data_IF_251566980752
#
_entry.id   IF_251566980752
#
_cell.length_a   1.000
_cell.length_b   1.000
_cell.length_c   1.000
_cell.angle_alpha   90.00
_cell.angle_beta   90.00
_cell.angle_gamma   90.00
#
_symmetry.space_group_name_H-M   'P 1'
#
loop_
_entity.id
_entity.type
_entity.pdbx_description
1 polymer ?
#
# COMPACT_ATOMS: atom_id res chain seq x y z
N UNK A 1 -19.26 17.17 15.13
CA UNK A 1 -18.66 16.50 15.63
C UNK A 1 -18.74 15.91 13.68
N UNK A 2 -18.42 14.76 13.17
CA UNK A 2 -18.04 14.91 11.76
C UNK A 2 -19.52 15.21 10.96
N UNK A 3 -21.03 14.68 11.30
CA UNK A 3 -22.27 14.90 11.12
C UNK A 3 -22.36 16.45 11.45
N UNK A 4 -22.19 17.02 12.19
CA UNK A 4 -22.13 18.46 12.15
C UNK A 4 -21.21 19.37 10.86
N UNK A 5 -20.32 18.50 10.66
CA UNK A 5 -19.69 19.20 9.54
C UNK A 5 -20.13 18.38 7.97
N UNK A 6 -21.80 17.79 7.69
CA UNK A 6 -21.76 17.56 6.66
C UNK A 6 -21.74 16.46 6.60
N UNK A 7 -21.10 15.37 7.31
CA UNK A 7 -20.73 14.16 6.12
C UNK A 7 -21.85 13.26 6.85
N UNK A 8 -22.42 12.38 5.80
CA UNK A 8 -23.76 11.67 6.16
C UNK A 8 -23.62 10.48 5.46
N UNK A 9 -22.45 10.15 5.03
CA UNK A 9 -21.76 8.71 4.97
C UNK A 9 -20.78 8.46 5.15
N UNK A 10 -20.61 7.35 5.74
CA UNK A 10 -19.39 6.62 6.77
C UNK A 10 -18.88 5.70 6.00
N UNK A 11 -17.76 5.93 5.25
CA UNK A 11 -17.05 4.69 4.22
C UNK A 11 -15.64 4.06 5.37
N UNK A 12 -16.37 2.64 6.04
CA UNK A 12 -15.11 2.66 7.21
C UNK A 12 -13.94 1.12 6.18
N UNK A 13 -12.74 1.91 6.33
CA UNK A 13 -11.91 0.66 6.09
C UNK A 13 -11.12 0.30 7.34
N UNK A 14 -10.39 -0.89 7.45
CA UNK A 14 -9.46 -1.12 8.65
C UNK A 14 -8.29 -0.52 8.19
N UNK A 15 -7.31 -0.43 8.97
CA UNK A 15 -6.47 0.56 8.97
C UNK A 15 -5.19 -0.55 9.98
N UNK A 16 -4.40 -1.18 9.59
CA UNK A 16 -3.52 -2.07 9.73
C UNK A 16 -2.37 -1.55 9.54
N UNK A 17 -1.12 -1.81 10.57
CA UNK A 17 0.09 -1.01 10.27
C UNK A 17 0.99 -1.95 10.01
N UNK A 18 2.03 -1.79 8.91
CA UNK A 18 2.77 -2.94 8.41
C UNK A 18 3.70 -2.19 7.54
N UNK A 19 5.25 -2.71 8.28
CA UNK A 19 6.42 -2.40 7.42
C UNK A 19 6.76 -3.23 6.07
N UNK A 20 7.45 -2.69 5.27
CA UNK A 20 7.56 -3.06 3.95
C UNK A 20 8.76 -3.94 4.57
N UNK A 21 8.91 -4.90 3.82
CA UNK A 21 10.05 -5.73 4.45
C UNK A 21 10.93 -6.46 2.76
N UNK A 22 10.23 -6.69 1.79
CA UNK A 22 10.74 -7.08 0.58
C UNK A 22 9.83 -6.52 -1.05
N UNK A 23 10.74 -6.32 -1.54
CA UNK A 23 10.25 -5.94 -2.88
C UNK A 23 10.62 -7.50 -4.04
N UNK A 24 9.77 -8.23 -4.82
CA UNK A 24 10.46 -8.78 -6.09
C UNK A 24 11.18 -10.17 -5.19
N UNK A 25 10.91 -10.21 -3.70
CA UNK A 25 11.64 -11.33 -2.99
C UNK A 25 13.09 -10.97 -2.53
N UNK A 26 13.56 -9.23 -2.71
CA UNK A 26 14.77 -8.43 -2.30
C UNK A 26 14.27 -7.88 -0.81
N UNK A 27 15.21 -8.06 -0.07
CA UNK A 27 15.27 -7.19 1.36
C UNK A 27 15.21 -6.02 1.00
N UNK A 28 14.07 -5.11 1.23
CA UNK A 28 14.21 -3.90 0.99
C UNK A 28 15.22 -2.96 2.44
N UNK A 29 16.25 -2.94 1.61
CA UNK A 29 17.44 -1.69 2.68
C UNK A 29 17.25 -0.23 1.89
N UNK A 30 16.65 0.41 3.00
CA UNK A 30 16.62 1.79 3.02
C UNK A 30 18.06 2.56 2.34
N UNK A 31 19.50 2.30 2.50
CA UNK A 31 20.40 2.94 1.81
C UNK A 31 20.93 2.56 0.97
N UNK A 32 19.74 1.67 0.01
CA UNK A 32 19.95 1.40 -1.41
C UNK A 32 19.03 2.35 -2.57
N UNK A 33 18.49 3.12 -1.99
CA UNK A 33 17.55 4.05 -1.78
C UNK A 33 18.75 5.20 -1.98
N UNK A 34 18.46 6.13 -3.65
CA UNK A 34 19.38 7.18 -3.72
C UNK A 34 18.68 8.81 -3.44
N UNK A 35 17.31 8.46 -2.99
CA UNK A 35 17.09 9.89 -2.73
C UNK A 35 16.47 9.50 -1.13
N UNK A 36 16.84 10.60 -0.09
CA UNK A 36 16.43 10.35 1.05
C UNK A 36 14.96 10.40 1.04
N UNK A 37 14.00 10.92 0.98
CA UNK A 37 12.47 10.61 0.95
C UNK A 37 12.82 9.19 0.99
N UNK A 38 13.03 8.25 -0.49
CA UNK A 38 12.01 7.03 -0.56
C UNK A 38 13.01 5.93 0.68
N UNK A 39 14.19 6.60 1.30
CA UNK A 39 14.76 5.89 2.77
C UNK A 39 14.27 5.60 3.61
N UNK A 40 13.60 7.51 3.91
CA UNK A 40 12.81 7.69 5.02
C UNK A 40 11.57 6.81 4.99
N UNK A 41 10.87 6.61 3.58
CA UNK A 41 9.21 5.89 2.81
C UNK A 41 9.83 4.07 3.20
N UNK A 42 11.05 4.25 2.74
CA UNK A 42 11.31 2.14 3.61
C UNK A 42 11.19 2.27 4.61
N UNK A 43 11.81 2.68 5.71
CA UNK A 43 11.82 2.80 7.16
C UNK A 43 10.61 2.67 7.77
N UNK A 44 9.65 3.48 7.15
CA UNK A 44 8.31 3.71 8.11
C UNK A 44 7.65 2.65 7.94
N UNK A 45 6.53 2.46 8.62
CA UNK A 45 5.70 1.47 8.51
C UNK A 45 4.12 2.35 8.18
N UNK A 46 3.70 1.36 6.99
CA UNK A 46 2.53 1.95 6.32
C UNK A 46 1.13 1.57 6.63
N UNK A 47 0.12 2.43 6.44
CA UNK A 47 -1.33 2.18 6.35
C UNK A 47 -1.71 1.26 5.45
N UNK A 48 -2.28 -0.18 5.74
CA UNK A 48 -2.74 -0.93 4.54
C UNK A 48 -4.36 -0.83 5.02
N UNK A 49 -4.80 -0.90 3.86
CA UNK A 49 -6.22 -1.39 4.31
C UNK A 49 -6.88 -2.24 3.34
N UNK A 50 -7.89 -2.22 3.21
CA UNK A 50 -9.09 -3.23 2.70
C UNK A 50 -10.45 -2.96 1.84
N UNK A 51 -10.26 -3.44 0.74
CA UNK A 51 -11.84 -3.03 0.41
C UNK A 51 -11.81 -3.95 -0.90
N UNK A 52 -13.10 -4.48 -1.11
CA UNK A 52 -14.32 -5.56 -1.89
C UNK A 52 -13.26 -5.01 -2.93
N UNK A 53 -14.04 -3.37 -3.61
CA UNK A 53 -14.24 -2.45 -4.66
C UNK A 53 -13.22 -1.07 -4.50
N UNK A 54 -13.10 -1.23 -5.97
CA UNK A 54 -12.43 0.12 -5.99
C UNK A 54 -12.68 1.37 -5.11
N UNK A 55 -12.65 2.37 -4.26
CA UNK A 55 -12.98 3.48 -3.64
C UNK A 55 -13.14 4.37 -4.37
N UNK A 56 -14.74 4.82 -4.68
CA UNK A 56 -15.06 5.58 -5.61
C UNK A 56 -13.56 7.36 -5.87
N UNK A 57 -13.65 7.67 -5.16
CA UNK A 57 -12.67 8.92 -5.07
C UNK A 57 -11.10 8.48 -6.09
N UNK A 58 -11.19 7.09 -6.10
CA UNK A 58 -9.54 7.25 -6.19
C UNK A 58 -9.78 6.56 -8.11
N UNK A 59 -8.87 7.20 -8.75
CA UNK A 59 -8.52 6.78 -10.08
C UNK A 59 -7.73 5.89 -10.56
N UNK A 60 -7.85 4.49 -11.58
CA UNK A 60 -6.86 3.47 -11.34
C UNK A 60 -6.18 3.93 -12.57
N UNK A 61 -4.68 4.41 -12.47
CA UNK A 61 -3.87 4.92 -13.59
C UNK A 61 -3.40 4.10 -14.06
N UNK A 62 -3.64 3.10 -13.62
CA UNK A 62 -2.98 1.25 -14.25
C UNK A 62 -3.40 0.06 -13.39
N UNK A 63 -3.08 -1.22 -13.69
CA UNK A 63 -3.79 -2.14 -13.84
C UNK A 63 -4.86 -2.02 -13.81
N UNK A 64 -5.99 -3.35 -13.21
CA UNK A 64 -6.96 -3.80 -12.90
C UNK A 64 -7.75 -4.01 -11.10
N UNK A 65 -8.48 -3.57 -10.64
CA UNK A 65 -9.00 -3.88 -9.48
C UNK A 65 -9.62 -5.32 -9.55
N UNK A 66 -9.22 -5.91 -8.57
CA UNK A 66 -9.75 -7.28 -8.71
C UNK A 66 -9.18 -8.44 -9.21
N UNK A 67 -7.94 -7.98 -9.60
CA UNK A 67 -7.08 -8.93 -10.87
C UNK A 67 -6.44 -9.98 -10.21
N UNK A 68 -6.01 -9.92 -9.16
CA UNK A 68 -5.53 -10.61 -8.52
C UNK A 68 -5.36 -12.17 -9.22
N UNK A 69 -4.81 -13.35 -9.25
CA UNK A 69 -5.12 -14.60 -9.33
C UNK A 69 -5.54 -15.12 -8.52
N UNK A 70 -6.48 -16.44 -8.90
CA UNK A 70 -7.43 -17.08 -7.64
C UNK A 70 -6.12 -17.80 -6.49
N UNK A 71 -6.31 -17.38 -5.29
CA UNK A 71 -5.28 -17.36 -4.55
C UNK A 71 -4.32 -16.33 -3.48
N UNK A 72 -4.31 -15.60 -4.99
CA UNK A 72 -3.80 -14.30 -4.47
C UNK A 72 -3.50 -13.06 -4.00
N UNK A 73 -3.73 -12.03 -2.92
CA UNK A 73 -4.06 -10.94 -2.86
C UNK A 73 -3.30 -9.80 -3.40
N UNK A 74 -4.46 -9.22 -4.11
CA UNK A 74 -4.10 -7.58 -4.78
C UNK A 74 -3.87 -6.70 -3.79
N UNK A 75 -2.88 -5.97 -4.30
CA UNK A 75 -2.29 -4.74 -3.85
C UNK A 75 -2.69 -3.61 -4.81
N UNK A 76 -2.93 -2.27 -4.28
CA UNK A 76 -3.06 -1.02 -4.54
C UNK A 76 -1.89 0.01 -4.09
N UNK A 77 -1.40 0.33 -4.71
CA UNK A 77 -0.40 1.55 -4.08
C UNK A 77 -0.56 2.98 -4.77
N UNK A 78 -0.27 4.17 -3.98
CA UNK A 78 -0.43 5.18 -4.75
C UNK A 78 0.73 5.88 -6.06
N UNK A 79 0.50 6.26 -6.82
CA UNK A 79 1.49 6.17 -8.34
C UNK A 79 2.81 7.01 -8.15
N UNK A 80 3.31 7.75 -7.00
CA UNK A 80 3.87 8.84 -6.13
C UNK A 80 4.64 7.67 -5.68
N UNK A 81 4.10 6.94 -4.85
CA UNK A 81 4.82 6.42 -3.85
C UNK A 81 5.36 5.59 -4.33
N UNK A 82 4.68 4.64 -5.63
CA UNK A 82 5.10 3.57 -6.71
C UNK A 82 6.47 4.10 -7.06
N UNK A 83 6.22 5.02 -7.94
CA UNK A 83 7.66 5.90 -8.34
C UNK A 83 8.54 6.34 -7.26
N UNK A 84 8.38 6.40 -6.27
CA UNK A 84 9.52 6.80 -5.38
C UNK A 84 9.96 5.16 -4.90
N UNK A 85 9.59 4.52 -4.71
CA UNK A 85 10.06 3.34 -4.25
C UNK A 85 10.30 2.68 -4.99
N UNK A 86 10.25 2.85 -6.66
CA UNK A 86 10.47 1.93 -7.80
C UNK A 86 9.77 0.96 -8.39
N UNK A 87 8.49 0.90 -7.73
CA UNK A 87 7.42 -0.46 -7.67
C UNK A 87 6.85 -0.49 -9.05
N UNK A 88 6.33 -1.72 -9.54
CA UNK A 88 5.94 -2.25 -11.10
C UNK A 88 4.27 -3.16 -10.68
N UNK A 89 3.83 -3.34 -11.56
CA UNK A 89 2.85 -4.22 -11.86
C UNK A 89 2.83 -5.46 -11.62
N UNK A 90 3.42 -6.31 -11.05
CA UNK A 90 3.48 -7.82 -10.63
C UNK A 90 4.28 -7.96 -10.14
N UNK A 91 5.12 -7.02 -9.08
CA UNK A 91 5.64 -6.71 -7.94
C UNK A 91 5.28 -7.81 -7.06
N UNK A 92 5.91 -9.02 -6.11
CA UNK A 92 5.22 -9.20 -5.09
C UNK A 92 6.01 -8.41 -3.80
N UNK A 93 5.31 -7.61 -2.82
CA UNK A 93 5.61 -7.20 -1.79
C UNK A 93 5.48 -8.29 -0.59
N UNK A 94 6.35 -7.88 0.21
CA UNK A 94 6.17 -8.43 1.98
C UNK A 94 5.98 -7.94 2.71
N UNK A 95 5.58 -7.63 3.44
CA UNK A 95 4.99 -6.89 4.92
C UNK A 95 5.42 -7.84 6.23
N UNK A 96 5.69 -6.85 6.90
CA UNK A 96 5.68 -7.39 8.58
C UNK A 96 4.73 -6.66 9.29
N UNK A 97 3.67 -7.36 9.97
CA UNK A 97 2.35 -6.71 10.72
C UNK A 97 2.63 -7.28 12.22
N UNK A 98 2.68 -6.55 12.80
CA UNK A 98 2.47 -6.46 14.12
C UNK A 98 3.93 -7.26 14.99
N UNK A 99 4.88 -7.32 14.38
CA UNK A 99 5.82 -8.24 14.19
C UNK A 99 6.26 -9.15 13.79
N UNK A 100 5.33 -9.47 13.07
CA UNK A 100 5.09 -10.94 12.31
C UNK A 100 4.98 -10.77 11.15
N UNK A 101 6.20 -11.66 10.30
CA UNK A 101 6.27 -11.56 8.55
C UNK A 101 5.03 -11.90 8.09
N UNK A 102 4.41 -11.60 6.77
CA UNK A 102 2.99 -12.16 6.66
C UNK A 102 3.37 -12.36 5.47
#
# INVERSE_FOLDING_TARGET
TLTGAGVERFDWYPMIRGRLTAIGGEAVQARRFADERAQRLAEREFNLSHAGAAPAHNEIVAGRWGSAPAGELGLSVESGLATTLGLKLGDTLAFNIGGLPV
#
